data_IF_457990986667
#
_entry.id   IF_457990986667
#
_cell.length_a   1.000
_cell.length_b   1.000
_cell.length_c   1.000
_cell.angle_alpha   90.00
_cell.angle_beta   90.00
_cell.angle_gamma   90.00
#
_symmetry.space_group_name_H-M   'P 1'
#
loop_
_entity.id
_entity.type
_entity.pdbx_description
1 polymer ?
#
# COMPACT_ATOMS: atom_id res chain seq x y z
N UNK A 1 -30.19 -5.58 4.11
CA UNK A 1 -28.99 -4.72 3.87
C UNK A 1 -29.72 -3.24 3.24
N UNK A 2 -29.48 -2.38 4.01
CA UNK A 2 -29.09 -0.94 3.31
C UNK A 2 -28.09 -0.92 2.32
N UNK A 3 -28.67 -0.16 1.58
CA UNK A 3 -27.59 0.19 0.16
C UNK A 3 -26.34 1.05 0.48
N UNK A 4 -25.95 1.47 1.18
CA UNK A 4 -24.75 1.78 2.05
C UNK A 4 -23.81 0.32 2.57
N UNK A 5 -24.20 -0.33 3.24
CA UNK A 5 -23.53 -1.75 3.37
C UNK A 5 -22.90 -2.39 2.45
N UNK A 6 -23.69 -2.10 1.21
CA UNK A 6 -23.11 -3.33 -0.10
C UNK A 6 -22.04 -2.51 -0.41
N UNK A 7 -22.84 -1.17 -0.89
CA UNK A 7 -21.20 -0.16 -1.33
C UNK A 7 -19.78 -0.36 -0.27
N UNK A 8 -19.98 -0.01 0.58
CA UNK A 8 -19.03 -0.94 1.45
C UNK A 8 -17.95 -2.26 1.58
N UNK A 9 -18.74 -2.80 1.21
CA UNK A 9 -18.37 -4.21 0.94
C UNK A 9 -17.29 -4.10 -0.64
N UNK A 10 -18.09 -3.28 -1.04
CA UNK A 10 -17.49 -3.13 -2.62
C UNK A 10 -16.81 -2.70 -3.10
N UNK A 11 -16.35 -1.42 -2.52
CA UNK A 11 -15.42 -0.68 -1.87
C UNK A 11 -14.06 -1.61 -1.33
N UNK A 12 -14.40 -1.95 -0.25
CA UNK A 12 -13.01 -3.09 0.69
C UNK A 12 -12.70 -4.15 -0.61
N UNK A 13 -13.55 -4.85 -1.17
CA UNK A 13 -13.23 -6.02 -2.09
C UNK A 13 -12.54 -5.49 -3.11
N UNK A 14 -13.33 -4.31 -4.02
CA UNK A 14 -12.43 -3.43 -4.88
C UNK A 14 -10.74 -3.12 -4.65
N UNK A 15 -10.44 -2.50 -3.16
CA UNK A 15 -9.47 -2.03 -2.55
C UNK A 15 -8.29 -3.40 -2.83
N UNK A 16 -8.93 -4.34 -1.91
CA UNK A 16 -8.28 -5.59 -1.60
C UNK A 16 -7.74 -6.43 -2.89
N UNK A 17 -8.96 -6.22 -4.21
CA UNK A 17 -8.40 -6.69 -5.36
C UNK A 17 -7.20 -5.97 -5.98
N UNK A 18 -7.10 -4.88 -5.94
CA UNK A 18 -6.26 -3.96 -6.23
C UNK A 18 -4.73 -4.12 -5.73
N UNK A 19 -4.53 -4.22 -4.34
CA UNK A 19 -3.93 -4.48 -3.42
C UNK A 19 -2.80 -6.26 -3.75
N UNK A 20 -4.28 -7.43 -4.18
CA UNK A 20 -3.64 -8.63 -4.04
C UNK A 20 -3.11 -8.47 -5.73
N UNK A 21 -3.54 -7.55 -6.65
CA UNK A 21 -2.72 -7.73 -8.04
C UNK A 21 -1.26 -6.65 -8.13
N UNK A 22 -1.40 -5.97 -7.20
CA UNK A 22 -0.25 -5.05 -7.09
C UNK A 22 0.78 -6.28 -6.07
N UNK A 23 0.23 -6.72 -5.69
CA UNK A 23 1.32 -7.61 -4.21
C UNK A 23 1.92 -8.76 -5.43
N UNK A 24 1.30 -9.24 -6.15
CA UNK A 24 1.18 -10.51 -6.91
C UNK A 24 1.94 -9.82 -7.77
N UNK A 25 2.24 -9.45 -8.59
CA UNK A 25 2.60 -8.64 -9.72
C UNK A 25 4.65 -8.11 -8.85
N UNK A 26 4.09 -7.65 -8.09
CA UNK A 26 5.96 -7.39 -7.30
C UNK A 26 6.40 -8.33 -6.58
N UNK A 27 6.09 -8.99 -6.04
CA UNK A 27 6.17 -10.35 -4.81
C UNK A 27 7.11 -11.76 -5.74
N UNK A 28 5.97 -11.62 -6.79
CA UNK A 28 6.31 -12.62 -7.80
C UNK A 28 7.09 -12.76 -8.73
N UNK A 29 8.16 -10.90 -8.88
CA UNK A 29 8.73 -10.60 -9.34
C UNK A 29 8.24 -10.35 -11.32
N UNK A 30 7.05 -9.85 -11.15
CA UNK A 30 6.99 -9.57 -13.31
C UNK A 30 6.90 -8.24 -13.55
N UNK A 31 7.45 -7.70 -12.62
CA UNK A 31 7.98 -6.23 -12.80
C UNK A 31 9.29 -6.42 -13.44
N UNK A 32 9.64 -7.39 -13.90
CA UNK A 32 11.26 -7.18 -14.64
C UNK A 32 11.52 -6.06 -15.19
N UNK A 33 12.30 -5.26 -15.00
CA UNK A 33 12.83 -3.93 -16.23
C UNK A 33 13.20 -4.65 -17.26
N UNK A 34 12.69 -4.04 -18.27
CA UNK A 34 13.19 -4.12 -19.76
C UNK A 34 13.48 -3.42 -20.26
N UNK A 35 14.70 -3.18 -21.28
CA UNK A 35 15.29 -2.46 -22.09
C UNK A 35 14.29 -1.79 -23.63
N UNK A 36 13.23 -2.66 -23.69
CA UNK A 36 12.16 -1.98 -24.40
C UNK A 36 10.78 -0.81 -23.86
N UNK A 37 11.51 -0.89 -22.58
CA UNK A 37 10.37 -0.14 -22.27
C UNK A 37 10.59 1.85 -21.90
N UNK A 38 10.14 2.45 -21.58
CA UNK A 38 10.36 3.80 -20.91
C UNK A 38 11.79 4.04 -20.12
N UNK A 39 12.35 4.44 -20.01
CA UNK A 39 13.63 4.81 -19.43
C UNK A 39 13.24 5.06 -17.87
N UNK A 40 12.25 5.81 -17.22
CA UNK A 40 11.75 6.56 -16.33
C UNK A 40 10.84 5.17 -15.78
N UNK A 41 10.11 4.57 -16.50
CA UNK A 41 9.46 2.83 -16.24
C UNK A 41 10.38 2.27 -15.47
N UNK A 42 11.40 1.90 -16.34
CA UNK A 42 12.84 0.99 -16.04
C UNK A 42 13.02 1.39 -14.93
N UNK A 43 13.51 2.32 -14.32
CA UNK A 43 14.24 3.51 -13.08
C UNK A 43 13.15 2.85 -11.78
N UNK A 44 11.72 3.12 -12.15
CA UNK A 44 10.94 2.90 -11.14
C UNK A 44 10.68 2.12 -10.84
N UNK A 45 11.16 0.56 -12.03
CA UNK A 45 11.23 -0.80 -11.40
C UNK A 45 12.33 -1.41 -10.83
N UNK A 46 13.37 -0.48 -11.14
CA UNK A 46 14.91 -1.14 -10.48
C UNK A 46 15.15 -0.67 -9.00
N UNK A 47 14.02 0.74 -8.97
CA UNK A 47 14.03 1.50 -7.48
C UNK A 47 13.34 0.73 -6.19
N UNK A 48 12.37 0.61 -6.96
CA UNK A 48 11.18 0.06 -5.89
C UNK A 48 10.78 -1.20 -6.47
N UNK A 49 10.28 -1.47 -7.69
CA UNK A 49 9.42 -3.18 -7.80
C UNK A 49 10.60 -4.27 -8.08
N UNK A 50 11.79 -4.17 -8.09
CA UNK A 50 12.76 -4.81 -8.41
C UNK A 50 13.73 -5.58 -7.44
N UNK A 51 13.79 -6.70 -6.77
CA UNK A 51 14.44 -6.80 -5.97
C UNK A 51 15.49 -7.63 -6.57
N UNK A 52 17.09 -7.72 -6.91
CA UNK A 52 17.62 -8.75 -8.03
C UNK A 52 17.52 -9.89 -7.23
N UNK A 53 17.94 -9.78 -5.89
CA UNK A 53 18.55 -10.86 -4.92
C UNK A 53 16.52 -12.12 -4.28
N UNK A 54 16.12 -11.09 -4.17
CA UNK A 54 14.98 -12.08 -4.27
C UNK A 54 14.49 -12.68 -5.47
N UNK A 55 14.73 -11.95 -6.64
CA UNK A 55 13.94 -12.63 -7.58
C UNK A 55 15.14 -13.68 -8.33
N UNK A 56 15.73 -13.66 -7.80
CA UNK A 56 17.21 -14.46 -8.46
C UNK A 56 17.99 -14.38 -9.73
N UNK A 57 17.56 -12.99 -10.21
CA UNK A 57 17.69 -12.84 -11.86
C UNK A 57 18.18 -11.12 -11.43
N UNK A 58 19.63 -10.89 -11.88
CA UNK A 58 20.68 -9.91 -12.48
C UNK A 58 19.98 -8.96 -13.55
N UNK A 59 20.27 -7.65 -13.06
CA UNK A 59 19.55 -6.77 -14.73
C UNK A 59 20.76 -5.60 -14.48
N UNK A 60 21.16 -5.85 -16.59
CA UNK A 60 22.29 -5.08 -17.06
C UNK A 60 21.90 -3.62 -17.06
N UNK A 61 21.85 -2.82 -16.34
CA UNK A 61 21.47 -1.26 -17.22
C UNK A 61 22.64 -0.95 -17.60
N UNK A 62 22.87 -0.24 -18.52
CA UNK A 62 23.24 0.94 -19.35
C UNK A 62 23.22 2.49 -18.94
N UNK A 63 24.57 2.93 -18.27
CA UNK A 63 24.32 4.42 -17.82
C UNK A 63 25.34 5.17 -18.77
N UNK A 64 24.90 6.34 -19.65
CA UNK A 64 25.13 7.35 -19.97
C UNK A 64 25.51 8.58 -19.56
N UNK A 65 26.49 8.56 -19.54
CA UNK A 65 26.76 9.89 -18.52
C UNK A 65 27.44 10.80 -19.44
N UNK A 66 27.22 12.48 -19.49
CA UNK A 66 28.42 13.17 -20.20
C UNK A 66 29.05 14.02 -19.22
N UNK A 67 30.20 14.15 -19.25
CA UNK A 67 31.31 14.79 -18.52
C UNK A 67 32.01 15.91 -18.96
N UNK A 68 31.54 17.55 -18.93
CA UNK A 68 31.66 18.02 -19.91
C UNK A 68 31.34 18.12 -20.69
N UNK A 69 31.52 19.04 -22.16
CA UNK A 69 30.55 19.58 -23.44
C UNK A 69 30.67 18.43 -24.50
N UNK A 70 31.98 17.32 -24.10
CA UNK A 70 32.34 16.46 -25.53
C UNK A 70 32.45 15.58 -24.92
N UNK A 71 32.60 14.50 -23.81
CA UNK A 71 32.63 13.06 -23.52
C UNK A 71 31.82 12.20 -22.70
N UNK A 72 31.66 11.50 -23.62
CA UNK A 72 30.00 10.54 -23.16
C UNK A 72 30.89 9.51 -22.96
N UNK A 73 30.31 9.14 -21.90
CA UNK A 73 30.76 7.98 -20.93
C UNK A 73 29.36 7.01 -21.10
N UNK A 74 29.75 5.14 -21.37
CA UNK A 74 28.83 4.89 -21.43
C UNK A 74 29.64 3.39 -20.28
N UNK A 75 28.46 3.18 -19.02
CA UNK A 75 29.45 1.96 -18.08
C UNK A 75 27.83 1.15 -17.89
N UNK A 76 27.87 0.00 -17.62
CA UNK A 76 26.72 -0.92 -17.56
C UNK A 76 27.32 -0.69 -15.76
N UNK A 77 25.94 -1.21 -15.06
CA UNK A 77 25.89 -0.80 -14.02
C UNK A 77 24.41 -2.32 -14.00
N UNK A 78 25.14 -3.20 -12.90
CA UNK A 78 23.96 -3.65 -12.22
C UNK A 78 23.96 -3.71 -10.55
N UNK A 79 22.53 -3.79 -9.88
CA UNK A 79 22.41 -4.15 -8.47
C UNK A 79 22.23 -5.31 -8.29
N UNK A 80 23.53 -5.62 -7.21
CA UNK A 80 23.13 -7.53 -6.95
C UNK A 80 22.01 -7.15 -5.78
N UNK A 81 21.72 -6.42 -4.83
CA UNK A 81 20.90 -6.41 -4.09
C UNK A 81 20.45 -5.21 -4.01
N UNK A 82 18.70 -4.87 -3.92
CA UNK A 82 18.38 -3.66 -4.14
C UNK A 82 17.70 -3.50 -2.56
N UNK A 83 18.27 -2.38 -1.28
CA UNK A 83 17.71 -2.52 -0.51
C UNK A 83 16.38 -2.35 0.09
N UNK A 84 16.04 -0.79 -1.21
CA UNK A 84 14.63 -0.11 -1.09
C UNK A 84 13.83 -0.71 -1.83
N UNK A 85 14.03 -1.67 -2.75
CA UNK A 85 13.02 -2.53 -3.28
C UNK A 85 12.66 -3.50 -2.06
N UNK A 86 13.69 -4.44 -1.15
CA UNK A 86 13.65 -4.88 -0.84
C UNK A 86 12.61 -4.76 0.42
N UNK A 87 13.10 -3.39 1.24
CA UNK A 87 12.55 -2.83 1.81
C UNK A 87 10.80 -2.86 1.48
N UNK A 88 10.53 -2.22 0.08
CA UNK A 88 8.94 -1.92 -0.25
C UNK A 88 8.65 -3.79 -0.42
N UNK A 89 8.91 -4.43 -0.92
CA UNK A 89 8.39 -5.76 -0.85
C UNK A 89 7.91 -6.23 0.57
N UNK A 90 9.01 -5.91 1.55
CA UNK A 90 8.51 -6.15 2.89
C UNK A 90 7.05 -5.69 3.23
N UNK A 91 7.13 -3.88 2.88
CA UNK A 91 5.66 -3.00 2.98
C UNK A 91 4.75 -3.61 2.67
N UNK A 92 4.49 -4.09 1.30
CA UNK A 92 3.64 -4.62 0.21
C UNK A 92 2.97 -6.07 0.81
N UNK A 93 3.84 -6.69 1.52
CA UNK A 93 3.69 -8.09 2.15
C UNK A 93 2.78 -7.28 3.41
N UNK A 94 2.94 -6.52 4.51
CA UNK A 94 2.08 -6.06 5.81
C UNK A 94 0.92 -5.40 5.17
N UNK A 95 0.89 -4.73 3.73
CA UNK A 95 -0.37 -4.33 3.39
C UNK A 95 -1.15 -4.85 2.98
N UNK A 96 -0.91 -6.34 2.25
CA UNK A 96 -1.40 -7.01 1.46
C UNK A 96 -2.47 -8.38 2.44
N UNK A 97 -1.23 -8.46 3.73
CA UNK A 97 -1.75 -9.17 5.24
C UNK A 97 -2.86 -8.54 5.90
N UNK A 98 -2.78 -6.94 6.28
CA UNK A 98 -3.07 -6.09 6.37
C UNK A 98 -5.06 -5.99 5.93
N UNK A 99 -4.80 -5.77 4.61
CA UNK A 99 -6.31 -5.70 3.83
C UNK A 99 -6.84 -7.47 3.33
N UNK A 100 -6.13 -8.62 3.64
CA UNK A 100 -6.69 -9.91 4.16
C UNK A 100 -7.74 -9.75 5.25
N UNK A 101 -6.90 -9.31 5.90
CA UNK A 101 -7.42 -9.79 7.50
C UNK A 101 -8.89 -8.44 7.87
N UNK A 102 -8.77 -7.28 6.99
CA UNK A 102 -9.64 -6.05 6.88
C UNK A 102 -10.95 -7.12 6.18
N UNK A 103 -10.70 -7.27 4.97
CA UNK A 103 -12.11 -8.15 4.00
C UNK A 103 -12.34 -9.27 5.13
N UNK A 104 -11.81 -10.21 5.66
CA UNK A 104 -12.37 -11.28 6.96
C UNK A 104 -12.96 -10.45 7.50
N UNK A 105 -12.47 -9.29 7.89
CA UNK A 105 -13.86 -8.66 9.20
C UNK A 105 -14.58 -8.32 8.55
N UNK A 106 -14.57 -7.55 7.54
CA UNK A 106 -15.68 -7.30 6.70
C UNK A 106 -16.64 -8.12 6.56
N UNK A 107 -16.22 -9.08 5.81
CA UNK A 107 -17.44 -10.64 5.54
C UNK A 107 -17.90 -11.24 6.46
N UNK A 108 -16.93 -11.09 8.37
CA UNK A 108 -17.67 -11.56 9.29
C UNK A 108 -19.05 -10.47 9.96
N UNK A 109 -18.72 -9.11 9.30
CA UNK A 109 -19.49 -8.09 9.97
C UNK A 109 -20.35 -8.14 9.24
N UNK A 110 -21.04 -8.58 8.12
CA UNK A 110 -21.99 -8.74 6.93
C UNK A 110 -23.25 -9.90 7.47
N UNK A 111 -21.74 -11.17 7.39
CA UNK A 111 -23.32 -12.12 8.02
C UNK A 111 -23.26 -11.87 9.57
N UNK A 112 -22.43 -11.31 10.09
CA UNK A 112 -23.16 -11.11 11.63
C UNK A 112 -24.09 -10.26 12.12
N UNK A 113 -24.39 -9.08 11.05
CA UNK A 113 -25.03 -7.90 11.35
C UNK A 113 -26.40 -8.26 11.35
N UNK A 114 -27.27 -9.57 11.33
CA UNK A 114 -28.30 -9.72 12.29
C UNK A 114 -28.30 -9.74 13.60
N UNK A 115 -27.37 -10.21 14.36
CA UNK A 115 -27.39 -9.84 15.57
C UNK A 115 -26.75 -9.01 16.67
N UNK A 116 -27.56 -8.54 17.38
CA UNK A 116 -27.29 -7.11 18.55
C UNK A 116 -26.52 -7.17 18.84
N UNK A 117 -25.92 -7.91 18.97
CA UNK A 117 -24.78 -7.97 20.54
C UNK A 117 -23.29 -8.92 19.77
N UNK A 118 -23.84 -9.29 18.69
CA UNK A 118 -22.21 -9.54 17.43
C UNK A 118 -21.32 -8.69 17.03
N UNK A 119 -22.33 -7.77 16.61
CA UNK A 119 -21.77 -6.05 15.61
C UNK A 119 -20.89 -5.04 16.43
N UNK A 120 -20.67 -5.40 17.47
CA UNK A 120 -19.80 -4.71 18.18
C UNK A 120 -18.15 -5.63 18.15
N UNK A 121 -18.54 -6.83 18.82
CA UNK A 121 -17.16 -7.79 17.92
C UNK A 121 -16.84 -7.83 17.03
N UNK A 122 -17.87 -7.51 15.40
CA UNK A 122 -16.99 -7.28 14.37
C UNK A 122 -16.20 -5.99 14.29
N UNK A 123 -17.39 -4.92 14.67
CA UNK A 123 -17.09 -3.41 14.13
C UNK A 123 -15.58 -2.82 14.56
N UNK A 124 -14.91 -3.33 15.85
CA UNK A 124 -14.10 -2.68 16.55
C UNK A 124 -12.77 -3.39 15.88
N UNK A 125 -12.59 -4.82 15.82
CA UNK A 125 -11.70 -5.34 14.81
C UNK A 125 -11.07 -4.81 13.40
N UNK A 126 -12.48 -4.59 12.78
CA UNK A 126 -12.67 -3.76 11.33
C UNK A 126 -11.86 -2.80 11.74
N UNK A 127 -13.15 -1.81 12.18
CA UNK A 127 -11.92 -0.16 12.39
C UNK A 127 -10.76 -0.13 12.68
N UNK A 128 -10.25 -0.90 13.93
CA UNK A 128 -8.95 -0.50 14.20
C UNK A 128 -7.75 -1.54 12.95
N UNK A 129 -8.21 -2.31 12.26
CA UNK A 129 -7.34 -2.50 11.09
C UNK A 129 -7.29 -1.92 10.12
N UNK A 130 -8.72 -1.10 9.17
CA UNK A 130 -9.26 0.36 9.03
C UNK A 130 -7.63 1.26 9.55
N UNK A 131 -7.72 1.81 10.86
CA UNK A 131 -6.45 2.72 11.30
C UNK A 131 -5.55 2.08 11.14
N UNK A 132 -5.23 1.04 11.39
CA UNK A 132 -3.31 0.24 11.21
C UNK A 132 -3.13 0.46 9.70
N UNK A 133 -4.44 -0.12 8.70
CA UNK A 133 -3.70 0.43 7.41
C UNK A 133 -3.99 1.84 7.14
N UNK A 134 -4.47 2.76 7.50
CA UNK A 134 -4.48 4.18 7.53
C UNK A 134 -2.97 5.07 8.14
N UNK A 135 -2.54 3.95 9.28
CA UNK A 135 -0.87 4.70 9.58
C UNK A 135 0.06 4.06 8.47
N UNK A 136 -0.23 3.04 8.20
CA UNK A 136 0.69 2.46 7.06
C UNK A 136 1.06 3.03 5.96
N UNK A 137 -0.01 3.37 5.36
CA UNK A 137 0.18 4.26 4.19
C UNK A 137 0.58 6.24 4.31
N UNK A 138 0.35 6.39 5.91
CA UNK A 138 1.00 7.53 6.09
C UNK A 138 2.09 7.67 6.38
N UNK A 139 2.77 6.00 6.94
CA UNK A 139 4.18 6.44 6.93
C UNK A 139 5.08 5.57 5.62
N UNK A 140 4.52 5.26 4.84
CA UNK A 140 4.98 5.14 3.41
C UNK A 140 5.06 6.20 2.24
N UNK A 141 3.86 7.26 3.00
CA UNK A 141 3.95 8.59 2.14
C UNK A 141 5.42 9.38 2.88
N UNK A 142 5.39 9.05 4.16
CA UNK A 142 6.82 9.85 4.41
C UNK A 142 7.93 9.46 3.96
N UNK A 143 8.18 7.80 4.08
CA UNK A 143 9.42 7.43 3.43
C UNK A 143 9.40 7.39 2.31
N UNK A 144 8.37 7.79 1.16
CA UNK A 144 8.73 7.88 -0.39
C UNK A 144 9.31 9.41 -0.33
N UNK A 145 8.77 10.42 0.14
CA UNK A 145 8.81 11.87 0.13
C UNK A 145 10.19 12.20 1.00
N UNK A 146 10.60 10.97 1.93
CA UNK A 146 12.44 11.25 2.31
C UNK A 146 12.95 11.08 1.54
N UNK A 147 12.69 9.53 0.79
CA UNK A 147 13.06 9.13 -0.57
C UNK A 147 13.39 10.55 -1.99
N UNK A 148 12.63 10.75 -2.10
CA UNK A 148 12.38 11.87 -3.29
C UNK A 148 13.77 12.97 -3.32
N UNK A 149 14.10 13.57 -1.84
CA UNK A 149 15.57 13.97 -1.63
C UNK A 149 16.51 13.43 -2.23
N UNK A 150 16.75 11.97 -2.52
CA UNK A 150 17.99 10.93 -2.92
C UNK A 150 17.76 10.70 -4.25
N UNK A 151 16.23 10.75 -4.78
CA UNK A 151 16.28 10.41 -6.22
C UNK A 151 15.66 11.41 -7.23
N UNK A 152 16.50 12.79 -7.00
CA UNK A 152 16.02 13.88 -8.21
C UNK A 152 17.16 13.81 -9.12
N UNK A 153 17.61 12.61 -9.27
CA UNK A 153 18.53 12.76 -10.77
C UNK A 153 18.96 10.49 -11.36
N UNK A 154 18.60 10.41 -12.35
CA UNK A 154 19.17 8.85 -12.54
C UNK A 154 20.63 8.63 -11.92
N UNK A 155 21.82 9.25 -12.06
CA UNK A 155 22.72 9.30 -11.05
C UNK A 155 22.85 9.55 -9.63
N UNK A 156 21.80 10.25 -8.85
CA UNK A 156 21.79 10.01 -7.42
C UNK A 156 20.75 8.87 -7.06
N UNK A 157 19.84 8.30 -8.43
CA UNK A 157 19.40 6.83 -7.80
C UNK A 157 20.51 5.63 -7.62
N UNK A 158 21.66 5.88 -8.61
CA UNK A 158 22.25 4.63 -8.51
C UNK A 158 23.52 4.97 -7.34
N UNK A 159 23.78 6.30 -7.10
CA UNK A 159 24.24 6.46 -5.68
C UNK A 159 23.51 5.84 -4.51
N UNK A 160 22.36 6.67 -4.68
CA UNK A 160 21.59 5.94 -3.30
C UNK A 160 21.28 4.14 -3.24
N UNK A 161 21.40 3.72 -4.44
CA UNK A 161 21.29 2.10 -4.73
C UNK A 161 22.88 1.19 -4.34
N UNK A 162 24.25 2.80 -4.44
CA UNK A 162 25.34 2.20 -3.84
C UNK A 162 25.67 2.66 -2.79
N UNK A 163 25.07 2.91 -1.73
CA UNK A 163 25.27 3.07 -0.43
C UNK A 163 25.95 2.24 0.38
N UNK A 164 25.66 1.03 0.17
CA UNK A 164 25.92 -0.41 0.67
C UNK A 164 26.61 -0.97 -0.46
N UNK A 165 27.14 -0.81 -1.35
CA UNK A 165 27.86 -1.34 -2.13
C UNK A 165 28.25 -2.41 -2.57
N UNK A 166 26.03 -2.62 -2.86
CA UNK A 166 25.44 -3.59 -3.86
C UNK A 166 25.88 -3.27 -5.11
N UNK A 167 25.92 -2.01 -5.97
CA UNK A 167 26.02 -1.89 -7.54
C UNK A 167 27.50 -1.99 -7.87
N UNK A 168 27.42 -2.80 -8.64
CA UNK A 168 28.94 -3.27 -9.43
C UNK A 168 28.66 -2.54 -10.94
N UNK A 169 29.72 -2.06 -11.57
CA UNK A 169 29.86 -1.42 -12.58
C UNK A 169 31.02 -1.94 -12.96
N UNK A 170 30.92 -2.09 -14.64
CA UNK A 170 32.50 -1.87 -15.51
C UNK A 170 32.31 -0.60 -15.79
N UNK A 171 33.20 0.04 -14.95
CA UNK A 171 33.59 1.17 -15.17
C UNK A 171 34.71 1.43 -15.54
N UNK A 172 34.99 2.63 -17.20
CA UNK A 172 36.34 3.18 -17.19
C UNK A 172 36.36 4.80 -16.29
N UNK A 173 35.48 4.74 -15.96
CA UNK A 173 35.28 6.10 -14.88
C UNK A 173 34.67 6.41 -14.15
N UNK A 174 34.69 6.83 -13.02
CA UNK A 174 34.20 7.10 -11.85
C UNK A 174 32.71 7.79 -11.50
N UNK A 175 31.83 7.18 -11.31
CA UNK A 175 30.18 7.56 -11.35
C UNK A 175 30.21 8.94 -10.37
N UNK A 176 29.81 10.05 -11.48
CA UNK A 176 29.91 11.54 -10.56
C UNK A 176 28.55 11.89 -10.95
N UNK A 177 28.10 12.61 -9.99
CA UNK A 177 26.98 13.28 -10.31
C UNK A 177 26.98 14.79 -11.15
N UNK A 178 27.60 14.61 -12.15
CA UNK A 178 27.85 16.00 -13.15
C UNK A 178 27.30 15.51 -14.43
N UNK A 179 26.07 16.00 -14.11
CA UNK A 179 25.53 16.39 -15.86
C UNK A 179 24.47 15.13 -16.40
N UNK A 180 23.91 15.18 -15.36
CA UNK A 180 22.27 14.25 -15.29
C UNK A 180 21.24 15.36 -15.48
N UNK A 181 20.43 15.92 -16.43
CA UNK A 181 19.51 16.99 -15.96
C UNK A 181 18.07 16.43 -16.30
N UNK A 182 17.61 15.22 -16.06
CA UNK A 182 16.47 14.55 -15.87
C UNK A 182 15.85 14.47 -14.31
N UNK A 183 14.78 15.21 -13.95
CA UNK A 183 14.64 15.24 -12.85
C UNK A 183 13.76 13.97 -12.81
N UNK A 184 14.25 13.36 -11.77
CA UNK A 184 13.39 11.79 -11.79
C UNK A 184 12.85 11.46 -10.04
N UNK A 185 12.96 12.57 -9.80
CA UNK A 185 12.19 12.60 -7.98
C UNK A 185 10.43 12.33 -7.96
N UNK A 186 9.86 12.83 -9.25
CA UNK A 186 8.39 12.68 -9.32
C UNK A 186 8.49 11.28 -9.21
N UNK A 187 9.06 10.26 -9.54
CA UNK A 187 8.64 8.60 -9.34
C UNK A 187 8.52 8.51 -8.02
N UNK A 188 9.48 8.67 -6.75
CA UNK A 188 8.99 8.82 -5.44
C UNK A 188 8.23 9.51 -4.98
N UNK A 189 7.73 10.59 -5.69
CA UNK A 189 6.11 11.96 -5.85
C UNK A 189 4.94 10.72 -5.96
N UNK A 190 5.39 10.11 -7.41
CA UNK A 190 4.43 9.21 -7.64
C UNK A 190 3.82 8.21 -6.18
N UNK A 191 5.17 7.37 -5.95
CA UNK A 191 4.47 6.72 -4.86
C UNK A 191 3.90 7.09 -3.36
N UNK A 192 4.35 7.82 -3.24
CA UNK A 192 3.78 8.86 -2.39
C UNK A 192 2.29 9.29 -2.69
N UNK A 193 2.15 9.95 -3.70
CA UNK A 193 0.77 10.13 -3.90
C UNK A 193 -0.56 8.90 -3.58
N UNK A 194 -0.06 8.15 -4.59
CA UNK A 194 -0.57 6.38 -5.00
C UNK A 194 -0.40 5.99 -2.76
N UNK A 195 0.11 6.33 -2.33
CA UNK A 195 0.14 5.87 -1.24
C UNK A 195 -0.86 7.14 -0.10
N UNK A 196 -1.01 8.49 -0.29
CA UNK A 196 -1.88 9.13 -0.34
C UNK A 196 -3.76 9.18 -0.31
N UNK A 197 -3.78 8.26 -1.76
CA UNK A 197 -4.89 7.60 -2.20
C UNK A 197 -5.54 6.71 -0.98
N UNK A 198 -4.40 5.88 -0.70
CA UNK A 198 -5.60 4.98 0.82
C UNK A 198 -5.87 5.77 1.47
N UNK A 199 -5.66 7.00 1.67
CA UNK A 199 -6.08 7.73 2.87
C UNK A 199 -7.38 7.94 2.60
N UNK A 200 -7.53 8.87 1.05
CA UNK A 200 -8.97 9.35 0.67
C UNK A 200 -9.83 8.24 0.89
N UNK A 201 -9.72 6.91 0.41
CA UNK A 201 -10.30 5.44 0.67
C UNK A 201 -10.75 5.25 1.84
N UNK A 202 -9.62 5.84 2.81
CA UNK A 202 -10.40 5.47 4.59
C UNK A 202 -11.27 6.34 4.78
N UNK A 203 -10.96 7.74 4.40
CA UNK A 203 -11.96 8.45 4.59
C UNK A 203 -13.47 8.23 4.09
N UNK A 204 -13.68 7.10 2.90
CA UNK A 204 -14.91 7.19 2.20
C UNK A 204 -15.18 6.01 3.38
N UNK A 205 -14.35 4.81 3.88
CA UNK A 205 -14.74 3.84 4.33
C UNK A 205 -15.46 4.32 6.29
N UNK A 206 -14.49 5.45 6.36
CA UNK A 206 -15.03 5.71 7.91
C UNK A 206 -16.52 6.46 7.86
N UNK A 207 -16.74 7.51 6.63
CA UNK A 207 -18.60 7.88 6.82
C UNK A 207 -19.06 6.46 6.43
N UNK A 208 -18.93 5.24 6.04
CA UNK A 208 -19.72 4.43 5.24
C UNK A 208 -19.59 3.27 7.13
N UNK A 209 -18.49 3.38 7.70
CA UNK A 209 -18.79 2.42 9.46
C UNK A 209 -19.46 3.54 10.11
N UNK A 210 -19.28 4.38 10.38
CA UNK A 210 -20.22 5.62 10.92
C UNK A 210 -21.33 5.45 10.35
N UNK A 211 -22.17 5.43 9.64
CA UNK A 211 -23.58 5.40 9.36
C UNK A 211 -23.74 4.22 9.26
N UNK A 212 -23.39 2.72 9.11
CA UNK A 212 -23.26 1.62 9.64
C UNK A 212 -23.77 1.52 11.31
N UNK A 213 -22.61 2.45 11.96
CA UNK A 213 -22.78 2.06 13.31
C UNK A 213 -24.49 2.79 13.93
N UNK A 214 -24.59 4.18 13.54
CA UNK A 214 -25.72 4.60 13.66
C UNK A 214 -27.25 3.62 13.07
N UNK A 215 -26.90 3.01 12.08
CA UNK A 215 -28.15 2.22 11.38
C UNK A 215 -28.29 0.72 12.59
N UNK A 216 -26.98 0.11 13.06
CA UNK A 216 -26.73 -0.85 14.04
C UNK A 216 -27.48 -0.28 15.69
N UNK A 217 -27.01 0.97 16.10
CA UNK A 217 -27.87 1.17 17.00
C UNK A 217 -29.05 1.92 16.79
N UNK A 218 -29.49 2.33 16.14
CA UNK A 218 -31.35 2.81 16.05
C UNK A 218 -31.99 1.29 15.97
N UNK A 219 -31.73 0.10 15.25
CA UNK A 219 -32.24 -0.93 15.23
C UNK A 219 -32.01 -1.67 16.67
N UNK A 220 -31.10 -1.48 17.76
CA UNK A 220 -30.97 -1.86 18.51
C UNK A 220 -31.82 -1.17 19.57
N UNK A 221 -32.08 0.47 19.33
CA UNK A 221 -32.51 0.96 20.36
C UNK A 221 -34.52 0.61 20.28
N UNK A 222 -34.81 -0.07 18.68
CA UNK A 222 -36.12 -0.31 18.59
C UNK A 222 -36.82 -1.55 19.11
N UNK A 223 -35.03 -2.34 18.80
CA UNK A 223 -35.95 -3.59 19.82
C UNK A 223 -35.62 -3.37 21.28
N UNK A 224 -34.95 -2.88 22.37
CA UNK A 224 -35.63 -2.52 23.31
C UNK A 224 -36.66 -1.69 23.78
N UNK A 225 -37.31 -0.83 22.74
CA UNK A 225 -38.38 -0.62 23.40
C UNK A 225 -39.74 -1.50 22.98
N UNK A 226 -39.53 -2.60 21.80
CA UNK A 226 -40.33 -3.45 21.66
C UNK A 226 -40.34 -4.60 22.77
N UNK A 227 -39.58 -4.28 23.83
CA UNK A 227 -39.66 -5.24 25.22
C UNK A 227 -40.64 -4.94 26.45
N UNK A 228 -41.88 -4.53 25.86
CA UNK A 228 -42.68 -3.77 26.75
C UNK A 228 -43.30 -4.74 27.59
N UNK A 229 -43.16 -4.72 29.16
CA UNK A 229 -44.25 -5.70 30.03
C UNK A 229 -44.80 -6.81 29.81
N UNK A 230 -44.00 -7.74 29.00
CA UNK A 230 -44.16 -9.21 29.79
C UNK A 230 -44.41 -9.57 31.02
N UNK A 231 -43.27 -8.71 31.71
CA UNK A 231 -42.91 -9.02 33.03
C UNK A 231 -44.08 -8.22 34.28
N UNK A 232 -45.40 -8.19 33.69
CA UNK A 232 -46.15 -7.12 34.43
C UNK A 232 -47.12 -8.47 34.88
N UNK A 233 -47.53 -9.49 34.45
CA UNK A 233 -48.99 -10.35 34.42
C UNK A 233 -48.54 -11.36 35.19
N UNK A 234 -47.31 -11.49 36.21
CA UNK A 234 -47.43 -12.67 36.83
C UNK A 234 -47.58 -12.93 38.45
N UNK A 235 -48.03 -11.51 39.02
CA UNK A 235 -48.53 -11.21 40.19
C UNK A 235 -49.40 -10.85 40.83
N UNK A 236 -50.24 -11.95 39.90
CA UNK A 236 -52.16 -11.54 40.66
C UNK A 236 -52.49 -12.79 40.67
N UNK A 237 -51.75 -14.12 40.73
CA UNK A 237 -52.50 -15.10 41.49
C UNK A 237 -51.41 -15.54 42.88
N UNK A 238 -51.81 -15.84 43.90
CA UNK A 238 -52.25 -16.57 45.18
C UNK A 238 -52.28 -15.80 46.01
N UNK A 239 -53.81 -16.84 45.89
CA UNK A 239 -54.83 -16.22 47.24
C UNK A 239 -53.69 -16.61 48.90
#
# INVERSE_FOLDING_TARGET
>A
MGSLGCWSMLAILFQTLLVVIISWLTLDCKLEPDATELHEITLMKILYLYDPEACGKVFFYNVTASIGHDRIYTSIVWPTKNHIASRFRTEIQVWLSLHLIWTLFAIINITQGQRSCSFYATLLPFTTTGIALLLTDVVYTILFLIDAKYTYTESAILLYLTKNGHLRAIMKSPLTTALDVEDTSWIAVVMAYCSIRGIVQWMVNFWIVKDNYFEGLDHYRKLQHHKPSVRRKSSSFDL
#
